data_IF_132132588646
#
_entry.id   IF_132132588646
#
_cell.length_a   1.000
_cell.length_b   1.000
_cell.length_c   1.000
_cell.angle_alpha   90.00
_cell.angle_beta   90.00
_cell.angle_gamma   90.00
#
_symmetry.space_group_name_H-M   'P 1'
#
loop_
_entity.id
_entity.type
_entity.pdbx_description
1 polymer ?
#
# COMPACT_ATOMS: atom_id res chain seq x y z
N UNK A 1 4.92 13.37 -16.21
CA UNK A 1 4.40 13.82 -15.12
C UNK A 1 2.86 12.19 -15.57
N UNK A 2 2.89 11.50 -14.35
CA UNK A 2 2.15 10.30 -14.66
C UNK A 2 0.83 10.39 -14.80
N UNK A 3 0.10 9.43 -15.12
CA UNK A 3 -1.41 9.47 -14.94
C UNK A 3 -2.14 8.26 -14.71
N UNK A 4 -3.03 8.43 -14.00
CA UNK A 4 -3.38 7.31 -12.96
C UNK A 4 -3.89 6.24 -13.79
N UNK A 5 -4.31 6.23 -15.06
CA UNK A 5 -4.53 4.93 -15.85
C UNK A 5 -2.84 3.80 -16.58
N UNK A 6 -2.08 4.99 -16.12
CA UNK A 6 -0.67 4.17 -16.55
C UNK A 6 -0.14 3.41 -15.55
N UNK A 7 -0.25 3.75 -13.90
CA UNK A 7 -0.21 3.38 -12.97
C UNK A 7 -0.72 2.43 -12.31
N UNK A 8 -0.47 1.28 -11.75
CA UNK A 8 -0.97 0.62 -10.96
C UNK A 8 -0.91 -0.14 -9.54
N UNK A 9 -1.03 -0.23 -8.10
CA UNK A 9 -0.99 -0.91 -6.89
C UNK A 9 -0.74 -2.34 -7.04
N UNK A 10 0.18 -2.49 -6.64
CA UNK A 10 0.67 -3.79 -5.59
C UNK A 10 0.92 -4.18 -3.99
N UNK A 11 0.05 -4.76 -3.54
CA UNK A 11 0.35 -4.91 -1.96
C UNK A 11 1.24 -6.40 -1.57
N UNK A 12 1.79 -6.04 -0.69
CA UNK A 12 2.93 -6.96 0.13
C UNK A 12 2.65 -7.00 1.38
N UNK A 13 2.58 -8.30 2.00
CA UNK A 13 2.09 -8.50 3.44
C UNK A 13 3.46 -9.14 4.33
N UNK A 14 3.98 -8.52 5.11
CA UNK A 14 5.04 -8.90 6.11
C UNK A 14 4.72 -9.27 7.72
N UNK A 15 5.01 -9.61 8.53
CA UNK A 15 5.27 -9.52 10.11
C UNK A 15 6.04 -9.69 11.12
N UNK A 16 6.25 -9.33 11.89
CA UNK A 16 7.41 -9.91 12.68
C UNK A 16 6.90 -9.77 14.11
N UNK A 17 7.81 -10.37 14.76
CA UNK A 17 7.15 -10.50 16.48
C UNK A 17 8.53 -9.39 16.82
N UNK A 18 8.77 -8.10 17.94
CA UNK A 18 9.67 -7.81 18.38
C UNK A 18 10.44 -8.27 19.74
N UNK A 19 11.48 -7.72 20.34
CA UNK A 19 12.42 -8.71 21.19
C UNK A 19 11.25 -8.28 22.30
N UNK A 20 10.57 -7.04 22.56
CA UNK A 20 9.59 -6.86 23.53
C UNK A 20 8.24 -7.63 23.36
N UNK A 21 8.14 -8.11 22.91
CA UNK A 21 7.03 -8.92 22.44
C UNK A 21 5.96 -8.68 21.47
N UNK A 22 5.67 -7.27 21.29
CA UNK A 22 4.78 -6.76 20.53
C UNK A 22 5.28 -7.11 19.02
N UNK A 23 3.77 -7.20 18.13
CA UNK A 23 3.72 -7.69 16.89
C UNK A 23 3.73 -6.40 15.91
N UNK A 24 4.47 -6.41 14.74
CA UNK A 24 4.27 -5.78 13.85
C UNK A 24 4.05 -6.44 12.45
N UNK A 25 2.88 -5.55 12.05
CA UNK A 25 2.23 -6.07 10.57
C UNK A 25 2.86 -5.36 9.48
N UNK A 26 3.72 -5.42 8.67
CA UNK A 26 4.21 -4.94 7.19
C UNK A 26 3.35 -4.59 6.16
N UNK A 27 2.23 -3.58 5.93
CA UNK A 27 2.18 -3.41 4.59
C UNK A 27 2.85 -2.49 3.35
N UNK A 28 3.49 -3.45 2.24
CA UNK A 28 4.12 -2.47 1.59
C UNK A 28 3.06 -2.64 0.67
N UNK A 29 3.09 -1.17 -0.03
CA UNK A 29 2.68 -0.68 -0.96
C UNK A 29 3.37 -0.39 -1.93
N UNK A 30 3.43 -0.79 -3.38
CA UNK A 30 3.83 -0.02 -4.65
C UNK A 30 3.24 0.37 -5.71
N UNK A 31 3.83 1.13 -6.43
CA UNK A 31 2.73 2.08 -7.20
C UNK A 31 3.60 1.55 -8.54
N UNK A 32 3.58 1.02 -9.46
CA UNK A 32 3.87 0.58 -10.35
C UNK A 32 4.08 1.22 -12.02
N UNK A 33 4.54 1.56 -12.78
CA UNK A 33 4.68 1.93 -14.14
C UNK A 33 4.17 1.05 -14.77
N UNK A 34 3.57 1.23 -16.35
CA UNK A 34 3.13 0.29 -17.29
C UNK A 34 4.61 -0.84 -17.50
N UNK A 35 5.73 0.12 -17.50
CA UNK A 35 7.24 -1.18 -17.60
C UNK A 35 7.22 -1.83 -16.06
N UNK A 36 6.48 -1.41 -15.39
CA UNK A 36 6.28 -2.33 -14.17
C UNK A 36 7.48 -1.81 -12.86
N UNK A 37 8.12 -1.01 -13.30
CA UNK A 37 9.33 -0.08 -12.32
C UNK A 37 8.05 0.04 -11.20
N UNK A 38 8.58 -0.33 -9.96
CA UNK A 38 8.07 0.66 -8.27
C UNK A 38 8.27 2.01 -9.20
N UNK A 39 7.59 3.51 -8.82
CA UNK A 39 7.65 4.60 -8.97
C UNK A 39 7.31 4.75 -7.87
N UNK A 40 6.86 4.28 -6.90
CA UNK A 40 6.58 4.91 -5.17
C UNK A 40 5.97 3.80 -4.50
N UNK A 41 7.00 3.38 -3.27
CA UNK A 41 6.76 2.17 -1.72
C UNK A 41 6.46 3.18 -0.70
N UNK A 42 5.63 2.35 -0.07
CA UNK A 42 5.83 2.82 0.99
C UNK A 42 5.14 1.90 2.03
N UNK A 43 5.54 1.92 3.33
CA UNK A 43 5.67 1.02 4.21
C UNK A 43 4.02 1.24 5.13
N UNK A 44 2.81 0.66 5.26
CA UNK A 44 2.06 1.26 6.63
C UNK A 44 2.05 0.15 7.43
N UNK A 45 2.18 0.43 8.74
CA UNK A 45 2.45 -0.86 9.95
C UNK A 45 1.02 -0.70 11.05
N UNK A 46 1.02 -1.90 11.18
CA UNK A 46 0.29 -1.94 12.34
C UNK A 46 1.02 -2.47 13.55
N UNK A 47 1.90 -2.03 14.62
CA UNK A 47 2.27 -2.04 15.85
C UNK A 47 0.82 -2.73 16.75
N UNK A 48 1.08 -3.78 17.17
CA UNK A 48 0.09 -4.37 18.31
C UNK A 48 1.15 -4.70 19.48
N UNK A 49 0.91 -3.53 20.86
CA UNK A 49 1.99 -3.95 22.07
C UNK A 49 1.04 -4.98 22.52
N UNK A 50 1.45 -5.55 23.71
CA UNK A 50 1.36 -6.77 24.80
C UNK A 50 -0.17 -6.52 25.10
N UNK A 51 -0.60 -5.43 25.72
CA UNK A 51 -1.78 -4.94 25.95
C UNK A 51 -2.90 -5.84 24.86
N UNK A 52 -2.40 -5.24 23.45
CA UNK A 52 -3.55 -5.77 22.24
C UNK A 52 -3.36 -4.39 21.77
N UNK A 53 -3.13 -3.43 22.52
CA UNK A 53 -3.29 -2.05 21.92
C UNK A 53 -2.44 -1.75 20.22
N UNK A 54 -3.56 -1.45 19.67
CA UNK A 54 -2.82 -1.01 18.57
C UNK A 54 -2.52 0.27 17.77
N UNK A 55 -1.17 0.57 17.22
CA UNK A 55 -0.43 2.34 16.70
C UNK A 55 -0.44 1.94 15.15
N UNK A 56 -1.17 2.79 14.53
CA UNK A 56 -0.91 3.14 12.87
C UNK A 56 0.41 3.58 12.72
N UNK A 57 1.64 3.54 11.79
CA UNK A 57 2.35 4.34 11.15
C UNK A 57 2.57 3.88 10.22
N UNK A 58 3.08 5.26 9.28
CA UNK A 58 3.63 5.05 8.18
C UNK A 58 5.39 4.99 8.22
N UNK A 59 5.75 3.89 7.83
CA UNK A 59 7.09 3.54 7.81
C UNK A 59 7.90 3.92 6.84
N UNK A 60 8.87 3.56 6.18
CA UNK A 60 9.70 3.98 4.74
C UNK A 60 8.74 4.33 3.76
N UNK A 61 9.62 5.40 3.06
CA UNK A 61 8.66 6.03 1.25
C UNK A 61 9.32 6.29 0.77
N UNK A 62 9.57 5.81 -0.94
CA UNK A 62 10.29 6.23 -1.50
C UNK A 62 9.39 6.34 -2.72
N UNK A 63 9.68 8.03 -3.36
CA UNK A 63 9.22 8.27 -4.16
C UNK A 63 10.44 8.83 -5.91
N UNK A 64 10.38 8.13 -6.46
CA UNK A 64 11.07 8.07 -8.20
C UNK A 64 10.60 9.64 -8.49
N UNK A 65 9.75 10.17 -9.08
CA UNK A 65 9.92 12.10 -9.04
C UNK A 65 8.93 12.67 -7.88
N UNK A 66 9.59 13.27 -7.20
CA UNK A 66 9.03 13.74 -6.14
C UNK A 66 8.14 14.87 -6.69
N UNK A 67 8.53 15.62 -7.73
CA UNK A 67 8.14 16.53 -8.33
C UNK A 67 6.65 16.13 -8.98
N UNK A 68 6.23 15.03 -9.04
CA UNK A 68 5.06 14.77 -9.76
C UNK A 68 4.17 14.26 -8.59
N UNK A 69 2.64 15.08 -9.24
CA UNK A 69 1.90 15.88 -8.48
C UNK A 69 0.68 14.10 -7.89
N UNK A 70 0.73 13.50 -8.92
CA UNK A 70 -0.32 12.35 -8.13
C UNK A 70 0.68 11.47 -6.96
N UNK A 71 2.02 11.03 -7.64
CA UNK A 71 2.89 10.53 -6.38
C UNK A 71 3.00 11.20 -4.86
N UNK A 72 2.98 12.64 -5.03
CA UNK A 72 3.03 13.15 -3.86
C UNK A 72 1.78 13.32 -3.10
N UNK A 73 0.72 13.42 -3.85
CA UNK A 73 -0.80 13.26 -3.40
C UNK A 73 -0.88 12.10 -2.94
N UNK A 74 -0.27 10.64 -3.66
CA UNK A 74 -0.80 9.27 -2.97
C UNK A 74 0.21 9.23 -2.10
N UNK A 75 1.17 9.71 -1.65
CA UNK A 75 2.16 9.48 -0.44
C UNK A 75 1.42 10.26 0.92
N UNK A 76 0.79 11.62 0.42
CA UNK A 76 0.41 12.66 1.41
C UNK A 76 -0.90 11.60 1.69
N UNK A 77 -1.38 11.51 0.94
CA UNK A 77 -2.89 10.29 1.27
C UNK A 77 -2.45 9.10 2.24
N UNK A 78 -1.27 8.53 2.10
CA UNK A 78 -1.16 7.55 3.17
C UNK A 78 -0.65 7.58 4.20
N UNK A 79 -0.29 9.44 4.58
CA UNK A 79 0.32 10.03 5.83
C UNK A 79 -1.05 10.36 6.79
N UNK A 80 -1.92 11.07 6.01
CA UNK A 80 -3.31 11.25 6.43
C UNK A 80 -4.20 10.99 6.88
N UNK A 81 -4.17 9.33 6.37
CA UNK A 81 -5.41 8.90 6.39
C UNK A 81 -4.90 7.25 6.90
N UNK A 82 -3.44 6.90 8.17
CA UNK A 82 -2.94 5.76 8.48
C UNK A 82 -4.11 4.77 8.34
N UNK A 83 -4.24 4.76 9.77
CA UNK A 83 -5.15 3.86 10.54
C UNK A 83 -6.37 3.81 10.00
N UNK A 84 -7.11 4.70 9.05
CA UNK A 84 -7.88 3.86 8.26
C UNK A 84 -7.59 2.99 6.82
N UNK A 85 -6.73 3.09 6.15
CA UNK A 85 -5.92 2.68 4.97
C UNK A 85 -5.50 1.79 5.71
N UNK A 86 -4.64 1.73 6.30
CA UNK A 86 -3.64 0.38 7.28
C UNK A 86 -5.25 -0.77 7.67
N UNK A 87 -6.07 -0.16 8.66
CA UNK A 87 -7.52 -1.04 8.55
C UNK A 87 -7.85 -1.64 7.59
N UNK A 88 -8.76 -1.36 6.57
CA UNK A 88 -8.92 -1.77 5.20
C UNK A 88 -8.10 -2.77 4.54
N UNK A 89 -6.67 -2.28 4.27
CA UNK A 89 -5.81 -3.18 3.69
C UNK A 89 -5.34 -4.37 4.86
N UNK A 90 -5.48 -4.32 5.78
CA UNK A 90 -5.56 -5.61 7.10
C UNK A 90 -6.94 -6.46 6.73
N UNK A 91 -7.59 -5.87 6.19
CA UNK A 91 -9.14 -6.63 5.94
C UNK A 91 -8.62 -7.55 4.54
N UNK A 92 -8.50 -6.83 3.57
CA UNK A 92 -7.78 -7.26 2.40
C UNK A 92 -6.53 -8.78 2.72
N UNK A 93 -5.42 -8.54 3.55
CA UNK A 93 -4.57 -9.43 3.65
C UNK A 93 -5.31 -10.69 4.47
N UNK A 94 -6.76 -10.54 5.88
CA UNK A 94 -7.20 -11.40 6.19
C UNK A 94 -8.40 -12.31 5.09
N UNK A 95 -8.58 -11.63 3.96
CA UNK A 95 -9.50 -12.20 3.47
C UNK A 95 -8.85 -13.29 2.08
N UNK A 96 -7.95 -12.43 2.07
CA UNK A 96 -6.50 -13.50 0.87
C UNK A 96 -5.90 -14.79 1.62
N UNK A 97 -5.96 -14.10 3.19
CA UNK A 97 -5.63 -15.66 3.93
C UNK A 97 -6.40 -16.90 4.37
N UNK A 98 -7.85 -16.24 4.35
CA UNK A 98 -9.22 -17.14 4.33
C UNK A 98 -9.64 -17.78 2.90
N UNK A 99 -8.90 -16.95 1.64
CA UNK A 99 -9.88 -17.70 0.59
C UNK A 99 -8.57 -18.08 -0.05
N UNK A 100 -7.69 -17.54 -0.22
CA UNK A 100 -6.61 -17.77 -0.88
C UNK A 100 -5.13 -18.50 -1.23
N UNK A 101 -4.63 -19.00 -0.06
CA UNK A 101 -3.70 -19.51 0.41
C UNK A 101 -3.64 -20.75 -0.05
N UNK A 102 -3.28 -20.92 -1.85
CA UNK A 102 -2.45 -21.87 -2.29
C UNK A 102 -1.26 -21.96 -2.60
N UNK A 103 -0.57 -23.34 -2.63
CA UNK A 103 1.33 -23.47 -2.90
C UNK A 103 1.01 -23.24 -4.26
N UNK A 104 0.32 -22.67 -5.40
CA UNK A 104 0.21 -22.68 -6.31
C UNK A 104 0.51 -20.89 -7.19
N UNK A 105 -0.36 -20.49 -5.97
CA UNK A 105 -0.63 -18.80 -6.20
C UNK A 105 -0.05 -17.84 -5.26
N UNK A 106 0.45 -18.29 -3.93
CA UNK A 106 0.87 -17.89 -3.12
C UNK A 106 2.66 -17.23 -3.47
N UNK A 107 3.52 -15.93 -4.07
CA UNK A 107 4.30 -15.73 -3.82
C UNK A 107 4.48 -14.69 -2.62
N UNK A 108 5.87 -15.47 -2.71
CA UNK A 108 6.62 -14.76 -1.53
C UNK A 108 8.03 -14.00 -1.93
N UNK A 109 7.88 -12.87 -1.94
CA UNK A 109 8.97 -11.81 -2.42
C UNK A 109 9.91 -11.19 -1.38
N UNK A 110 10.76 -10.32 -1.62
CA UNK A 110 11.46 -9.35 -1.06
C UNK A 110 10.61 -8.26 0.16
N UNK A 111 9.44 -8.20 -0.47
CA UNK A 111 8.73 -7.20 0.42
C UNK A 111 7.33 -8.16 1.37
N UNK A 112 7.44 -9.17 1.05
CA UNK A 112 6.73 -10.67 1.61
C UNK A 112 5.41 -11.39 0.40
N UNK A 113 4.58 -11.33 1.81
CA UNK A 113 3.63 -12.16 0.52
C UNK A 113 2.95 -11.34 -0.44
N UNK A 114 3.13 -11.50 -1.49
CA UNK A 114 1.95 -10.86 -2.25
C UNK A 114 0.55 -10.96 -2.27
N UNK A 115 -0.26 -10.25 -1.76
CA UNK A 115 -1.53 -10.03 -1.40
C UNK A 115 -2.40 -9.73 -2.53
N UNK A 116 -2.11 -8.61 -3.49
CA UNK A 116 -2.51 -8.40 -4.86
C UNK A 116 -1.41 -8.11 -6.01
N UNK A 117 -1.91 -8.19 -7.30
CA UNK A 117 -0.54 -7.18 -8.14
C UNK A 117 -1.61 -6.56 -9.13
N UNK A 118 -1.07 -5.36 -9.37
CA UNK A 118 -1.25 -4.69 -10.75
C UNK A 118 -2.78 -4.27 -10.72
N UNK A 119 -3.30 -4.15 -9.44
CA UNK A 119 -4.75 -2.91 -9.59
C UNK A 119 -4.88 -1.74 -10.24
N UNK A 120 -5.58 -1.22 -11.10
CA UNK A 120 -6.08 0.04 -11.24
C UNK A 120 -5.75 0.96 -9.84
N UNK A 121 -5.32 2.29 -10.19
CA UNK A 121 -5.52 2.86 -9.09
C UNK A 121 -6.69 3.04 -8.54
N UNK A 122 -7.84 3.68 -9.68
CA UNK A 122 -9.24 3.73 -9.51
C UNK A 122 -9.65 2.82 -8.40
N UNK A 123 -9.38 1.64 -8.22
CA UNK A 123 -10.05 0.71 -7.27
C UNK A 123 -10.05 0.93 -6.03
N UNK A 124 -8.64 1.67 -5.61
CA UNK A 124 -8.21 1.67 -4.37
C UNK A 124 -7.58 3.05 -3.58
N UNK A 125 -7.40 3.46 -4.94
CA UNK A 125 -7.72 5.31 -4.07
C UNK A 125 -8.50 5.89 -4.18
N UNK A 126 -8.86 6.87 -3.37
CA UNK A 126 -9.75 7.75 -3.39
C UNK A 126 -9.66 9.10 -5.42
N UNK A 127 -10.76 9.27 -5.26
CA UNK A 127 -10.68 10.17 -6.96
C UNK A 127 -10.22 11.76 -6.61
N UNK A 128 -10.68 12.07 -5.34
CA UNK A 128 -9.47 13.36 -4.83
C UNK A 128 -8.72 13.38 -5.08
N UNK A 129 -7.61 12.20 -4.57
CA UNK A 129 -6.13 11.74 -4.42
C UNK A 129 -5.79 12.08 -6.11
N UNK A 130 -6.65 11.03 -6.62
CA UNK A 130 -6.18 10.89 -8.10
C UNK A 130 -6.20 11.75 -9.14
N UNK A 131 -7.15 12.78 -8.64
CA UNK A 131 -7.19 14.29 -9.75
C UNK A 131 -5.97 15.71 -9.36
N UNK A 132 -4.89 14.58 -8.84
CA UNK A 132 -4.06 15.62 -8.65
C UNK A 132 -2.72 15.23 -10.35
N UNK A 133 -3.28 14.37 -11.08
CA UNK A 133 -2.97 13.60 -12.70
C UNK A 133 -3.75 15.29 -13.26
N UNK A 134 -4.51 16.14 -12.68
CA UNK A 134 -5.00 17.16 -13.95
C UNK A 134 -5.98 16.67 -14.52
N UNK A 135 -6.75 15.32 -14.16
CA UNK A 135 -7.88 14.19 -15.12
C UNK A 135 -9.10 15.15 -14.78
N UNK A 136 -9.56 15.61 -13.51
CA UNK A 136 -10.48 16.60 -13.04
C UNK A 136 -10.91 18.01 -13.75
N UNK A 137 -10.72 17.77 -14.95
CA UNK A 137 -10.67 19.12 -15.60
C UNK A 137 -11.12 19.28 -16.69
N UNK A 138 -12.15 18.44 -17.09
CA UNK A 138 -12.68 18.64 -18.56
C UNK A 138 -14.32 18.56 -17.84
N UNK A 139 -14.98 19.30 -17.22
CA UNK A 139 -16.31 18.90 -17.62
C UNK A 139 -16.92 20.97 -18.05
#
# INVERSE_FOLDING_TARGET
MYKRNDLTLSMFYASSTNDDGSKTAIITVQINAANADAVQTSQLLCITDNSKKETYVVGEQSIKDGSDPLLVAIESYWRSNTQAVVGQLMSDVLEFIAGNVSQGTTWLGFNGLSVFENEPLANRIPENVLDADGGASSE
#
